data_IF_931215316127
#
_entry.id   IF_931215316127
#
_cell.length_a   1.000
_cell.length_b   1.000
_cell.length_c   1.000
_cell.angle_alpha   90.00
_cell.angle_beta   90.00
_cell.angle_gamma   90.00
#
_symmetry.space_group_name_H-M   'P 1'
#
loop_
_entity.id
_entity.type
_entity.pdbx_description
1 polymer ?
#
# COMPACT_ATOMS: atom_id res chain seq x y z
N UNK A 1 12.24 -16.21 11.29
CA UNK A 1 12.35 -15.00 11.52
C UNK A 1 10.49 -14.65 11.80
N UNK A 2 10.31 -14.10 12.85
CA UNK A 2 8.52 -13.67 12.89
C UNK A 2 8.70 -12.69 11.38
N UNK A 3 7.25 -13.21 10.72
CA UNK A 3 7.20 -12.24 9.67
C UNK A 3 7.04 -10.41 9.80
N UNK A 4 7.00 -10.00 9.53
CA UNK A 4 7.01 -8.55 10.04
C UNK A 4 5.88 -7.88 9.04
N UNK A 5 5.15 -7.74 9.74
CA UNK A 5 4.12 -6.75 9.09
C UNK A 5 3.88 -5.24 8.47
N UNK A 6 4.01 -5.14 7.36
CA UNK A 6 4.02 -4.20 6.41
C UNK A 6 2.91 -3.26 6.71
N UNK A 7 1.60 -3.42 7.08
CA UNK A 7 0.43 -2.56 7.29
C UNK A 7 -0.28 -3.05 8.35
N UNK A 8 -0.98 -2.36 9.53
CA UNK A 8 -2.50 -2.87 9.91
C UNK A 8 -3.67 -2.02 9.50
N UNK A 9 -4.76 -2.83 9.86
CA UNK A 9 -6.30 -2.61 8.73
C UNK A 9 -7.20 -3.05 9.46
N UNK A 10 -8.04 -2.96 8.89
CA UNK A 10 -9.46 -3.43 9.24
C UNK A 10 -10.18 -3.64 8.06
N UNK A 11 -10.84 -5.02 8.01
CA UNK A 11 -12.14 -5.95 7.43
C UNK A 11 -13.34 -5.28 7.96
N UNK A 12 -14.28 -4.83 6.76
CA UNK A 12 -15.36 -4.09 7.23
C UNK A 12 -16.15 -4.59 6.37
N UNK A 13 -17.44 -4.96 6.84
CA UNK A 13 -18.83 -5.30 6.33
C UNK A 13 -20.13 -5.37 6.93
N UNK A 14 -20.58 -3.97 6.49
CA UNK A 14 -22.16 -3.70 7.62
C UNK A 14 -21.78 -3.18 9.12
N UNK A 15 -22.09 -3.84 10.12
CA UNK A 15 -21.53 -3.58 11.32
C UNK A 15 -20.17 -4.08 11.70
N UNK A 16 -19.83 -4.89 11.36
CA UNK A 16 -18.43 -5.80 12.02
C UNK A 16 -17.46 -5.26 11.05
N UNK A 17 -16.21 -5.02 12.13
CA UNK A 17 -14.82 -4.39 12.28
C UNK A 17 -14.04 -5.37 12.57
N UNK A 18 -12.78 -6.19 12.04
CA UNK A 18 -11.89 -6.89 12.31
C UNK A 18 -10.58 -6.44 12.34
N UNK A 19 -10.01 -5.96 13.24
CA UNK A 19 -8.34 -5.54 13.01
C UNK A 19 -7.67 -6.44 12.70
N UNK A 20 -7.29 -5.96 11.62
CA UNK A 20 -5.97 -7.19 11.03
C UNK A 20 -4.87 -6.30 10.78
N UNK A 21 -3.52 -7.19 10.51
CA UNK A 21 -2.33 -7.25 9.94
C UNK A 21 -2.13 -7.52 8.43
N UNK A 22 -1.28 -7.38 7.72
CA UNK A 22 -0.71 -7.27 6.29
C UNK A 22 0.74 -8.11 6.69
N UNK A 23 0.71 -8.95 6.00
CA UNK A 23 2.41 -9.58 5.94
C UNK A 23 2.63 -10.08 4.08
N UNK A 24 3.84 -9.50 3.43
CA UNK A 24 3.90 -10.21 2.48
C UNK A 24 4.01 -11.10 2.15
N UNK A 25 3.69 -11.81 0.91
CA UNK A 25 3.41 -12.85 0.61
C UNK A 25 4.27 -13.92 0.22
N UNK A 26 5.34 -12.81 -0.80
CA UNK A 26 6.65 -13.42 -1.17
C UNK A 26 7.11 -11.92 -1.27
N UNK A 27 8.67 -12.33 -1.25
CA UNK A 27 9.62 -11.05 -1.18
C UNK A 27 10.51 -11.49 -2.11
N UNK A 28 10.48 -11.11 -3.51
CA UNK A 28 11.93 -11.03 -4.38
C UNK A 28 12.65 -10.78 -4.01
N UNK A 29 13.63 -11.72 -4.13
CA UNK A 29 15.19 -11.49 -3.91
C UNK A 29 15.43 -10.66 -5.51
N UNK A 30 15.73 -9.79 -5.79
CA UNK A 30 16.22 -8.89 -6.27
C UNK A 30 17.75 -8.30 -6.45
N UNK A 31 18.50 -8.55 -6.94
CA UNK A 31 20.03 -7.90 -7.08
C UNK A 31 19.91 -7.21 -7.34
N UNK A 32 20.46 -6.11 -6.30
CA UNK A 32 20.43 -4.47 -6.33
C UNK A 32 21.76 -4.19 -6.90
N UNK A 33 22.06 -3.22 -7.81
CA UNK A 33 23.33 -2.97 -8.46
C UNK A 33 23.17 -1.31 -7.98
N UNK A 34 24.42 -0.94 -7.07
CA UNK A 34 24.42 0.71 -6.95
C UNK A 34 25.53 1.48 -8.06
N UNK A 35 24.83 2.29 -8.95
CA UNK A 35 25.67 3.52 -9.58
C UNK A 35 26.79 3.68 -9.22
N UNK A 36 27.89 3.22 -9.80
CA UNK A 36 29.35 3.78 -9.24
C UNK A 36 30.09 4.80 -10.69
N UNK A 37 30.68 5.73 -10.02
CA UNK A 37 31.41 6.73 -11.14
C UNK A 37 32.49 5.83 -11.70
N UNK A 38 32.36 5.68 -13.21
CA UNK A 38 33.00 5.06 -13.94
C UNK A 38 34.77 5.29 -13.91
N UNK A 39 35.38 6.29 -13.57
CA UNK A 39 37.23 6.62 -13.34
C UNK A 39 37.09 6.51 -12.35
N UNK A 40 36.26 6.55 -10.95
CA UNK A 40 37.06 6.32 -9.42
C UNK A 40 36.27 5.22 -8.51
N UNK A 41 35.05 4.70 -9.37
CA UNK A 41 34.28 3.47 -8.93
C UNK A 41 33.27 4.35 -7.55
N UNK A 42 33.63 5.27 -7.24
CA UNK A 42 32.80 6.11 -5.81
C UNK A 42 30.92 5.34 -6.36
N UNK A 43 30.32 5.43 -5.31
CA UNK A 43 29.10 5.28 -5.02
C UNK A 43 28.58 6.76 -5.82
N UNK A 44 27.42 6.72 -6.71
CA UNK A 44 26.92 8.20 -7.22
C UNK A 44 25.72 8.27 -6.13
N UNK A 45 25.79 9.67 -5.93
CA UNK A 45 23.98 10.40 -4.80
C UNK A 45 23.39 10.99 -6.10
N UNK A 46 21.86 10.70 -5.99
CA UNK A 46 20.66 11.72 -6.77
C UNK A 46 20.98 13.02 -6.09
N UNK A 47 20.69 14.24 -6.88
CA UNK A 47 19.94 15.09 -6.37
C UNK A 47 19.45 15.57 -7.22
N UNK A 48 18.14 16.55 -6.11
CA UNK A 48 17.20 16.90 -7.18
C UNK A 48 17.71 18.51 -7.38
N UNK A 49 17.84 18.75 -8.60
CA UNK A 49 17.76 19.90 -9.38
C UNK A 49 16.35 20.96 -10.10
N UNK A 50 16.27 22.02 -9.61
CA UNK A 50 15.84 22.69 -10.72
C UNK A 50 15.70 23.38 -11.69
N UNK A 51 15.51 22.99 -12.73
CA UNK A 51 15.52 23.82 -13.86
C UNK A 51 15.29 25.38 -14.34
N UNK A 52 14.17 25.37 -13.60
CA UNK A 52 13.66 27.26 -13.53
C UNK A 52 14.92 27.79 -13.24
N UNK A 53 15.41 27.38 -11.74
CA UNK A 53 16.54 27.73 -11.22
C UNK A 53 17.73 27.97 -11.32
N UNK A 54 18.23 27.70 -12.71
CA UNK A 54 19.40 27.63 -12.99
C UNK A 54 20.39 26.22 -12.79
N UNK A 55 19.34 25.30 -12.72
CA UNK A 55 19.71 23.91 -12.14
C UNK A 55 20.27 23.90 -10.68
N UNK A 56 19.66 24.64 -9.96
CA UNK A 56 20.44 24.88 -8.28
C UNK A 56 19.19 23.18 -7.97
N UNK A 57 20.34 22.94 -7.14
CA UNK A 57 20.26 21.57 -5.89
C UNK A 57 19.38 22.22 -4.84
N UNK A 58 17.82 21.44 -4.99
CA UNK A 58 16.92 21.53 -4.04
C UNK A 58 17.22 20.57 -3.35
N UNK A 59 17.15 20.83 -1.83
CA UNK A 59 16.88 19.55 -0.60
C UNK A 59 15.69 19.15 -0.89
N UNK A 60 15.54 17.96 -0.76
CA UNK A 60 14.26 16.83 -0.36
C UNK A 60 13.20 17.80 0.70
N UNK A 61 13.78 18.87 1.79
CA UNK A 61 12.97 19.37 3.00
C UNK A 61 12.34 20.36 1.80
N UNK A 62 12.68 20.86 0.98
CA UNK A 62 12.25 22.17 -0.03
C UNK A 62 11.55 21.72 -1.14
N UNK A 63 10.84 20.38 -0.85
CA UNK A 63 10.07 20.04 -2.42
C UNK A 63 8.71 20.27 -1.91
N UNK A 64 7.79 20.12 -2.16
CA UNK A 64 6.72 19.82 -2.26
C UNK A 64 5.97 18.98 -3.75
N UNK A 65 4.46 18.18 -2.89
CA UNK A 65 4.15 17.48 -4.16
C UNK A 65 3.03 17.93 -4.42
N UNK A 66 3.39 17.78 -5.93
CA UNK A 66 2.26 18.64 -6.96
C UNK A 66 1.49 17.57 -7.86
N UNK A 67 -0.08 17.79 -7.76
CA UNK A 67 -0.62 17.03 -8.67
C UNK A 67 -0.67 17.66 -9.98
N UNK A 68 -0.33 17.63 -10.48
CA UNK A 68 -1.24 18.18 -12.48
C UNK A 68 -2.25 17.70 -12.84
N UNK A 69 -2.96 18.81 -12.81
CA UNK A 69 -4.81 18.74 -13.31
C UNK A 69 -4.59 18.97 -14.64
N UNK A 70 -3.88 19.87 -15.14
CA UNK A 70 -3.61 20.09 -16.80
C UNK A 70 -2.01 20.34 -16.87
N UNK A 71 -1.64 20.18 -18.47
CA UNK A 71 -0.52 20.92 -18.72
C UNK A 71 -0.10 22.06 -18.22
N UNK A 72 1.08 21.44 -17.27
CA UNK A 72 2.16 22.94 -16.72
C UNK A 72 1.32 23.41 -15.74
N UNK A 73 0.48 22.79 -14.81
CA UNK A 73 -0.72 23.45 -13.71
C UNK A 73 -1.13 22.62 -12.86
N UNK A 74 -0.51 22.88 -11.69
CA UNK A 74 0.02 22.16 -10.17
C UNK A 74 -1.02 22.34 -9.53
N UNK A 75 -1.79 21.73 -8.54
CA UNK A 75 -2.38 21.63 -7.53
C UNK A 75 -1.24 21.21 -6.71
N UNK A 76 -0.77 22.26 -5.21
CA UNK A 76 0.05 21.74 -4.30
C UNK A 76 -0.12 21.06 -3.35
N UNK A 77 0.13 20.27 -2.10
CA UNK A 77 0.08 19.45 -1.59
C UNK A 77 1.16 19.50 -0.10
N UNK A 78 0.31 20.12 1.21
CA UNK A 78 1.72 19.96 1.95
C UNK A 78 1.33 18.66 2.57
N UNK A 79 2.74 17.95 3.80
CA UNK A 79 2.68 16.73 4.09
C UNK A 79 1.42 16.35 4.95
N UNK A 80 0.85 17.82 5.92
CA UNK A 80 -0.06 17.49 6.86
C UNK A 80 -1.65 17.06 5.95
N UNK A 81 -1.99 17.92 4.59
CA UNK A 81 -3.06 17.14 4.07
C UNK A 81 -2.83 15.95 3.14
N UNK A 82 -1.78 15.11 3.15
CA UNK A 82 -1.52 13.92 2.46
C UNK A 82 -1.98 13.28 3.64
N UNK A 83 -1.26 13.39 4.64
CA UNK A 83 -1.61 12.35 5.94
C UNK A 83 -2.91 12.53 6.55
N UNK A 84 -3.40 13.98 6.40
CA UNK A 84 -5.09 13.92 6.83
C UNK A 84 -5.93 12.95 5.70
N UNK A 85 -5.96 12.80 4.63
CA UNK A 85 -6.05 12.06 3.42
C UNK A 85 -6.02 10.54 3.66
N UNK A 86 -4.20 10.14 3.72
CA UNK A 86 -3.92 9.07 4.11
C UNK A 86 -4.97 8.61 5.45
N UNK A 87 -4.73 9.24 6.52
CA UNK A 87 -5.66 8.95 7.60
C UNK A 87 -6.90 8.38 7.15
N UNK A 88 -7.94 9.56 6.60
CA UNK A 88 -9.03 8.62 6.21
C UNK A 88 -9.71 7.59 5.58
N UNK A 89 -8.26 7.23 4.74
CA UNK A 89 -8.42 5.85 3.99
C UNK A 89 -7.84 4.63 4.26
N UNK A 90 -6.74 5.12 5.98
CA UNK A 90 -6.52 4.04 6.41
C UNK A 90 -6.43 2.78 6.46
N UNK A 91 -6.17 2.06 5.69
CA UNK A 91 -5.79 0.76 5.88
C UNK A 91 -7.24 -0.85 5.71
N UNK A 92 -8.11 0.31 5.51
CA UNK A 92 -9.27 -0.87 5.58
C UNK A 92 -9.98 -1.53 4.32
N UNK A 93 -10.41 -2.48 4.33
CA UNK A 93 -11.18 -3.90 3.66
C UNK A 93 -12.19 -3.43 3.52
N UNK A 94 -12.99 -2.65 3.08
CA UNK A 94 -14.36 -2.56 3.01
C UNK A 94 -14.95 -4.05 2.07
N UNK A 95 -15.59 -5.16 2.60
CA UNK A 95 -16.27 -5.89 2.10
C UNK A 95 -17.49 -5.83 1.23
N UNK A 96 -17.63 -5.80 0.09
CA UNK A 96 -18.73 -5.72 -1.03
C UNK A 96 -20.00 -6.74 -1.08
N UNK A 97 -18.91 -8.13 -1.30
CA UNK A 97 -19.99 -8.89 -1.51
C UNK A 97 -19.48 -10.67 -1.20
N UNK A 98 -19.49 -11.74 -1.35
CA UNK A 98 -19.41 -13.21 -1.04
C UNK A 98 -19.55 -13.63 -2.44
N UNK A 99 -18.68 -14.17 -3.19
CA UNK A 99 -18.66 -14.91 -4.33
C UNK A 99 -17.99 -16.40 -4.32
N UNK A 100 -18.62 -16.96 -4.94
CA UNK A 100 -17.92 -18.85 -4.97
C UNK A 100 -16.42 -18.20 -5.40
N UNK A 101 -15.92 -19.05 -4.96
CA UNK A 101 -13.98 -19.60 -4.87
C UNK A 101 -13.67 -19.43 -6.53
N UNK A 102 -14.61 -20.21 -7.09
CA UNK A 102 -14.76 -20.73 -8.59
C UNK A 102 -14.69 -19.33 -9.47
N UNK A 103 -15.47 -18.51 -9.33
CA UNK A 103 -15.99 -17.22 -9.93
C UNK A 103 -14.69 -16.38 -10.22
N UNK A 104 -13.33 -16.26 -9.56
CA UNK A 104 -12.36 -15.53 -9.42
C UNK A 104 -11.48 -16.44 -10.15
N UNK A 105 -10.83 -16.00 -11.26
CA UNK A 105 -9.82 -15.89 -12.25
C UNK A 105 -8.09 -15.31 -11.34
N UNK A 106 -7.26 -15.95 -10.51
CA UNK A 106 -6.56 -15.94 -10.51
C UNK A 106 -5.17 -15.26 -10.96
N UNK A 107 -5.45 -15.44 -12.40
CA UNK A 107 -4.35 -14.52 -13.69
C UNK A 107 -4.67 -13.63 -13.22
N UNK A 108 -5.97 -12.53 -12.91
CA UNK A 108 -5.86 -11.47 -12.32
C UNK A 108 -5.10 -10.61 -11.07
N UNK A 109 -4.89 -11.54 -10.29
CA UNK A 109 -4.48 -11.42 -8.89
C UNK A 109 -2.81 -10.36 -9.22
N UNK A 110 -2.67 -9.18 -9.28
CA UNK A 110 -1.16 -8.47 -9.31
C UNK A 110 -0.25 -8.77 -7.92
N UNK A 111 -0.83 -8.68 -6.75
CA UNK A 111 -0.13 -8.85 -5.78
C UNK A 111 -1.02 -9.60 -4.65
N UNK A 112 -0.02 -10.50 -3.47
CA UNK A 112 -0.92 -11.02 -2.49
C UNK A 112 -0.15 -10.68 -1.32
N UNK A 113 -1.56 -11.11 -0.27
CA UNK A 113 -0.60 -10.62 1.08
C UNK A 113 -1.28 -11.52 1.91
N UNK A 114 -0.68 -12.27 3.13
CA UNK A 114 -1.20 -12.83 3.84
C UNK A 114 -1.99 -11.86 5.25
N UNK A 115 -3.53 -12.20 5.40
CA UNK A 115 -3.90 -11.27 6.61
C UNK A 115 -3.76 -12.14 8.10
N UNK A 116 -3.46 -11.54 8.98
CA UNK A 116 -3.30 -11.95 10.21
C UNK A 116 -4.29 -11.08 11.12
N UNK A 117 -4.81 -11.94 12.35
CA UNK A 117 -6.22 -11.44 13.28
C UNK A 117 -4.95 -10.03 13.95
N UNK A 118 -5.48 -9.04 14.15
CA UNK A 118 -4.65 -7.93 15.11
C UNK A 118 -5.62 -7.90 16.67
N UNK A 119 -4.88 -7.08 17.15
CA UNK A 119 -5.48 -7.27 18.87
C UNK A 119 -6.82 -6.91 19.02
N UNK A 120 -7.67 -7.89 19.61
CA UNK A 120 -8.66 -8.14 19.97
C UNK A 120 -9.52 -8.80 18.39
N UNK A 121 -9.09 -9.21 17.42
CA UNK A 121 -9.76 -9.24 16.02
C UNK A 121 -9.80 -11.14 16.24
N UNK A 122 -8.83 -11.58 17.02
CA UNK A 122 -8.82 -13.41 16.25
C UNK A 122 -10.28 -13.95 16.30
N UNK A 123 -11.13 -13.91 17.16
CA UNK A 123 -12.10 -14.61 17.15
C UNK A 123 -13.27 -14.20 16.20
N UNK A 124 -13.55 -13.16 15.59
CA UNK A 124 -14.22 -12.73 14.86
C UNK A 124 -13.42 -13.20 13.08
N UNK A 125 -12.04 -12.52 13.27
CA UNK A 125 -11.40 -13.08 11.95
C UNK A 125 -11.35 -14.82 11.77
N UNK A 126 -11.28 -15.77 12.53
CA UNK A 126 -11.10 -17.01 12.82
C UNK A 126 -12.87 -17.18 12.02
N UNK A 127 -13.68 -16.51 12.67
CA UNK A 127 -15.30 -17.11 12.43
C UNK A 127 -15.35 -16.88 11.09
N UNK A 128 -14.92 -15.75 10.41
CA UNK A 128 -14.64 -15.51 9.31
C UNK A 128 -14.45 -16.00 7.88
N UNK A 129 -13.25 -16.69 8.31
CA UNK A 129 -12.34 -17.62 7.69
C UNK A 129 -12.98 -18.83 7.50
N UNK A 130 -12.97 -19.24 8.90
CA UNK A 130 -14.08 -20.78 8.92
C UNK A 130 -15.60 -20.77 7.86
N UNK A 131 -16.35 -19.45 8.17
CA UNK A 131 -17.76 -19.56 7.57
C UNK A 131 -17.49 -19.14 5.98
N UNK A 132 -16.25 -18.84 5.68
CA UNK A 132 -16.24 -18.84 4.23
C UNK A 132 -15.67 -20.10 3.21
N UNK A 133 -14.75 -20.47 4.33
CA UNK A 133 -14.16 -21.62 3.61
C UNK A 133 -15.18 -23.03 3.66
N UNK A 134 -16.25 -22.76 4.66
CA UNK A 134 -17.09 -23.98 4.91
C UNK A 134 -18.48 -23.81 3.60
N UNK A 135 -18.54 -21.95 3.16
CA UNK A 135 -19.37 -22.43 2.12
C UNK A 135 -18.63 -22.05 0.70
N UNK A 136 -17.45 -21.98 0.77
CA UNK A 136 -16.86 -22.53 -0.45
C UNK A 136 -16.67 -20.95 -1.28
N UNK A 137 -16.45 -19.54 -0.44
CA UNK A 137 -16.90 -18.05 -1.16
C UNK A 137 -15.65 -17.48 -0.72
N UNK A 138 -15.59 -16.58 -1.52
CA UNK A 138 -14.19 -15.87 -1.65
C UNK A 138 -15.09 -14.32 -0.92
N UNK A 139 -14.37 -13.21 -0.32
CA UNK A 139 -14.81 -12.21 0.03
C UNK A 139 -14.13 -11.23 -1.28
N UNK A 140 -15.15 -10.54 -1.80
CA UNK A 140 -14.70 -9.36 -2.72
C UNK A 140 -14.66 -7.74 -1.70
N UNK A 141 -13.99 -7.35 -2.42
CA UNK A 141 -14.05 -6.01 -1.44
C UNK A 141 -13.08 -4.77 -1.81
N UNK A 142 -13.39 -3.71 -1.64
CA UNK A 142 -12.38 -2.45 -1.95
C UNK A 142 -10.85 -2.23 -0.82
N UNK A 143 -10.10 -2.38 -1.04
CA UNK A 143 -9.00 -1.99 -0.03
C UNK A 143 -8.51 -0.21 -0.38
N UNK A 144 -8.25 0.50 0.14
CA UNK A 144 -7.81 2.27 0.87
C UNK A 144 -6.71 1.64 1.33
N UNK A 145 -5.37 2.06 0.76
CA UNK A 145 -3.79 1.84 1.10
C UNK A 145 -3.08 2.58 0.69
N UNK A 146 -2.18 3.53 1.50
CA UNK A 146 -1.38 4.76 1.00
C UNK A 146 -2.08 5.77 -0.22
N UNK A 147 -3.00 5.71 -0.20
CA UNK A 147 -3.59 6.52 -1.22
C UNK A 147 -3.97 5.85 -2.35
N UNK A 148 -3.70 4.61 -2.46
CA UNK A 148 -3.98 4.21 -3.91
C UNK A 148 -5.38 3.11 -3.50
N UNK A 149 -6.46 3.29 -4.23
CA UNK A 149 -7.42 2.54 -4.26
C UNK A 149 -7.14 1.56 -5.10
#
# INVERSE_FOLDING_TARGET
>A
MPARAVLSGTISFGLVSIPVKFFTSASSEQVSFNMLHKKCGGRLKMQFVCPTDNNEVVERSDTVKGYEYAKGQYVQFTEEELKAMEAERGGSIEITEFVPVTSVDFIQVEKSYYLGPDKGGDKAYRLLGEAMTAKGRVAVGRWSARGKE
#
